data_IF_138732120652
#
_entry.id   IF_138732120652
#
_cell.length_a   1.000
_cell.length_b   1.000
_cell.length_c   1.000
_cell.angle_alpha   90.00
_cell.angle_beta   90.00
_cell.angle_gamma   90.00
#
_symmetry.space_group_name_H-M   'P 1'
#
loop_
_entity.id
_entity.type
_entity.pdbx_description
1 polymer ?
#
# COMPACT_ATOMS: atom_id res chain seq x y z
N UNK A 1 3.55 49.49 -31.36
CA UNK A 1 3.43 48.13 -32.38
C UNK A 1 4.13 47.26 -32.20
N UNK A 2 3.89 46.61 -31.37
CA UNK A 2 3.45 45.04 -31.01
C UNK A 2 4.17 43.76 -31.60
N UNK A 3 5.27 43.49 -30.71
CA UNK A 3 5.86 42.38 -30.81
C UNK A 3 4.67 41.05 -30.17
N UNK A 4 4.70 39.65 -30.70
CA UNK A 4 3.75 38.89 -30.66
C UNK A 4 4.70 37.76 -29.49
N UNK A 5 4.10 37.09 -28.49
CA UNK A 5 4.69 35.84 -28.24
C UNK A 5 4.24 34.86 -28.39
N UNK A 6 4.76 33.81 -28.54
CA UNK A 6 4.67 32.14 -29.13
C UNK A 6 4.23 31.65 -27.35
N UNK A 7 2.51 31.43 -27.84
CA UNK A 7 1.86 30.41 -26.84
C UNK A 7 1.40 29.44 -27.32
N UNK A 8 1.95 28.13 -26.26
CA UNK A 8 1.11 26.73 -26.47
C UNK A 8 0.83 25.93 -27.71
N UNK A 9 1.98 24.81 -27.88
CA UNK A 9 1.75 23.75 -28.70
C UNK A 9 1.56 22.81 -27.26
N UNK A 10 0.34 22.49 -27.46
CA UNK A 10 -0.42 20.68 -26.83
C UNK A 10 -1.61 20.72 -26.60
N UNK A 11 -2.60 20.72 -27.50
CA UNK A 11 -3.77 20.03 -27.35
C UNK A 11 -4.48 19.70 -28.56
N UNK A 12 -5.12 18.10 -28.44
CA UNK A 12 -5.97 17.48 -29.61
C UNK A 12 -5.14 16.28 -30.50
N UNK A 13 -5.07 15.26 -30.06
CA UNK A 13 -5.29 14.20 -30.67
C UNK A 13 -6.38 12.99 -29.56
N UNK A 14 -6.98 12.60 -29.88
CA UNK A 14 -8.08 12.12 -30.52
C UNK A 14 -8.67 11.42 -29.81
N UNK A 15 -9.68 11.32 -28.63
CA UNK A 15 -10.79 10.21 -28.14
C UNK A 15 -11.94 10.77 -28.38
N UNK A 16 -13.09 9.96 -29.67
CA UNK A 16 -14.70 10.04 -30.05
C UNK A 16 -14.52 9.78 -31.44
N UNK A 17 -14.99 8.40 -32.24
CA UNK A 17 -15.95 7.59 -31.51
C UNK A 17 -16.62 6.80 -31.74
N UNK A 18 -16.34 5.68 -30.59
CA UNK A 18 -16.96 4.70 -30.30
C UNK A 18 -17.92 4.38 -29.58
N UNK A 19 -19.79 4.49 -29.72
CA UNK A 19 -20.83 4.31 -28.71
C UNK A 19 -21.59 5.33 -28.85
N UNK A 20 -21.73 5.82 -29.81
CA UNK A 20 -23.17 6.17 -29.85
C UNK A 20 -24.17 4.91 -30.53
N UNK A 21 -25.23 4.61 -30.01
CA UNK A 21 -26.10 4.18 -29.81
C UNK A 21 -26.55 2.71 -28.77
N UNK A 22 -27.84 3.64 -27.69
CA UNK A 22 -28.64 2.48 -27.43
C UNK A 22 -29.41 3.18 -25.96
N UNK A 23 -30.42 4.41 -26.62
CA UNK A 23 -31.65 5.20 -25.59
C UNK A 23 -31.97 3.34 -25.13
N UNK A 24 -31.80 3.20 -23.65
CA UNK A 24 -33.48 2.81 -23.41
C UNK A 24 -33.69 3.08 -21.49
N UNK A 25 -35.37 3.55 -21.72
CA UNK A 25 -35.70 4.02 -20.68
C UNK A 25 -35.50 3.24 -19.44
N UNK A 26 -36.12 3.38 -18.23
CA UNK A 26 -36.77 2.69 -17.48
C UNK A 26 -36.21 1.71 -16.78
N UNK A 27 -36.41 1.04 -15.31
CA UNK A 27 -37.43 1.51 -14.30
C UNK A 27 -36.80 1.59 -12.91
N UNK A 28 -37.36 2.64 -12.32
CA UNK A 28 -36.95 2.70 -10.60
C UNK A 28 -38.26 1.46 -10.16
N UNK A 29 -38.23 0.74 -9.61
CA UNK A 29 -39.49 0.00 -8.23
C UNK A 29 -38.61 -0.53 -7.36
N UNK A 30 -38.74 0.07 -5.94
CA UNK A 30 -38.53 -0.65 -4.95
C UNK A 30 -40.57 -0.40 -5.18
N UNK A 31 -40.40 -2.18 -4.83
CA UNK A 31 -41.61 -1.80 -4.30
C UNK A 31 -41.85 -3.27 -3.22
N UNK A 32 -42.20 -2.76 -1.76
CA UNK A 32 -42.71 -3.40 -0.82
C UNK A 32 -44.15 -4.45 -1.41
N UNK A 33 -44.17 -5.83 -0.58
CA UNK A 33 -45.86 -5.77 -0.16
C UNK A 33 -46.10 -6.14 0.94
N UNK A 34 -47.60 -6.02 1.48
CA UNK A 34 -47.71 -6.33 2.15
C UNK A 34 -49.09 -7.40 1.93
N UNK A 35 -48.95 -8.20 2.68
CA UNK A 35 -50.27 -8.95 3.20
C UNK A 35 -50.86 -9.72 2.59
N UNK A 36 -51.00 -11.12 3.00
CA UNK A 36 -52.11 -12.15 2.91
C UNK A 36 -51.97 -12.85 4.27
N UNK A 37 -53.32 -12.63 4.78
CA UNK A 37 -52.97 -13.93 6.25
C UNK A 37 -53.82 -15.18 6.20
N UNK A 38 -53.20 -16.09 6.53
CA UNK A 38 -53.74 -17.51 6.55
C UNK A 38 -53.21 -17.62 8.14
N UNK A 39 -54.60 -18.61 9.00
CA UNK A 39 -54.40 -18.76 10.37
C UNK A 39 -54.25 -20.37 10.94
N UNK A 40 -53.00 -20.15 11.08
CA UNK A 40 -52.71 -21.50 12.00
C UNK A 40 -52.73 -22.99 11.85
N UNK A 41 -52.27 -24.07 12.09
CA UNK A 41 -52.79 -25.39 12.79
C UNK A 41 -51.06 -25.71 13.54
N UNK A 42 -50.84 -26.23 14.47
CA UNK A 42 -49.67 -26.23 15.68
C UNK A 42 -48.38 -26.80 14.72
N UNK A 43 -47.18 -27.27 15.07
CA UNK A 43 -46.16 -27.85 14.89
C UNK A 43 -44.70 -27.27 15.74
N UNK A 44 -44.82 -27.48 17.18
CA UNK A 44 -43.35 -26.97 17.24
C UNK A 44 -42.26 -27.84 17.02
N UNK A 45 -41.49 -27.88 16.09
CA UNK A 45 -40.85 -28.18 15.30
C UNK A 45 -39.06 -27.31 15.15
N UNK A 46 -38.38 -27.22 16.25
CA UNK A 46 -37.06 -27.24 15.96
C UNK A 46 -36.72 -26.86 14.92
N UNK A 47 -36.16 -25.37 14.51
CA UNK A 47 -35.59 -25.30 13.28
C UNK A 47 -34.52 -26.40 12.32
N UNK A 48 -34.57 -27.39 11.90
CA UNK A 48 -34.23 -27.86 10.64
C UNK A 48 -32.25 -27.08 10.76
N UNK A 49 -31.34 -27.87 10.92
CA UNK A 49 -30.39 -27.06 10.67
C UNK A 49 -29.96 -26.85 9.05
N UNK A 50 -30.32 -25.79 8.66
CA UNK A 50 -30.64 -24.93 7.43
C UNK A 50 -29.63 -25.85 6.50
N UNK A 51 -29.64 -26.40 5.72
CA UNK A 51 -29.04 -27.46 4.75
C UNK A 51 -27.50 -26.24 3.72
N UNK A 52 -27.77 -25.13 4.01
CA UNK A 52 -26.65 -24.19 3.38
C UNK A 52 -25.41 -24.19 4.32
N UNK A 53 -25.82 -24.85 5.88
CA UNK A 53 -24.52 -24.50 6.92
C UNK A 53 -23.79 -25.64 6.28
N UNK A 54 -24.28 -27.09 6.30
CA UNK A 54 -23.73 -28.53 5.66
C UNK A 54 -23.25 -28.00 4.23
N UNK A 55 -23.51 -27.93 2.86
CA UNK A 55 -23.38 -27.21 1.98
C UNK A 55 -21.92 -26.08 1.77
N UNK A 56 -21.88 -24.84 2.98
CA UNK A 56 -20.79 -23.97 3.06
C UNK A 56 -19.59 -24.60 3.95
N UNK A 57 -19.80 -25.87 4.51
CA UNK A 57 -18.56 -26.76 4.84
C UNK A 57 -17.95 -27.56 3.54
N UNK A 58 -18.99 -27.98 3.14
CA UNK A 58 -18.48 -29.23 2.26
C UNK A 58 -18.10 -28.65 1.10
N UNK A 59 -18.97 -27.73 0.45
CA UNK A 59 -18.41 -27.38 -1.40
C UNK A 59 -17.61 -26.04 -1.13
N UNK A 60 -17.41 -24.98 0.27
CA UNK A 60 -16.49 -23.41 -0.01
C UNK A 60 -15.36 -23.95 1.18
N UNK A 61 -15.52 -25.22 1.91
CA UNK A 61 -14.68 -25.36 2.80
C UNK A 61 -14.29 -24.21 4.09
N UNK A 62 -15.58 -24.33 4.41
CA UNK A 62 -15.42 -23.72 6.22
C UNK A 62 -15.90 -23.97 7.08
N UNK A 63 -15.32 -23.91 8.41
CA UNK A 63 -15.31 -24.28 9.22
C UNK A 63 -16.68 -24.10 9.59
N UNK A 64 -17.32 -25.36 10.34
CA UNK A 64 -19.14 -25.17 11.02
C UNK A 64 -19.35 -23.94 11.52
N UNK A 65 -18.68 -23.35 12.41
CA UNK A 65 -18.79 -22.05 13.12
C UNK A 65 -19.57 -20.84 12.04
N UNK A 66 -17.76 -20.64 11.14
CA UNK A 66 -17.88 -19.68 10.01
C UNK A 66 -19.57 -19.75 8.97
N UNK A 67 -19.59 -21.42 8.48
CA UNK A 67 -20.67 -21.06 7.64
C UNK A 67 -21.85 -21.40 8.65
N UNK A 68 -22.03 -21.37 9.65
CA UNK A 68 -23.68 -21.29 10.75
C UNK A 68 -23.41 -19.41 10.68
N UNK A 69 -22.56 -18.64 10.55
CA UNK A 69 -22.95 -17.51 10.38
C UNK A 69 -22.83 -17.13 8.87
N UNK A 70 -22.39 -17.54 8.27
CA UNK A 70 -22.55 -17.31 6.40
C UNK A 70 -23.66 -17.77 6.06
N UNK A 71 -24.61 -18.56 6.52
CA UNK A 71 -25.76 -19.25 6.13
C UNK A 71 -26.58 -18.29 6.25
N UNK A 72 -26.83 -17.55 7.45
CA UNK A 72 -28.13 -16.41 7.72
C UNK A 72 -28.37 -15.96 6.65
N UNK A 73 -27.60 -14.76 5.49
CA UNK A 73 -27.58 -14.36 4.70
C UNK A 73 -28.55 -15.33 3.45
N UNK A 74 -27.74 -16.56 3.44
CA UNK A 74 -28.66 -17.31 2.54
C UNK A 74 -29.78 -18.32 2.98
N UNK A 75 -30.34 -17.49 4.25
CA UNK A 75 -31.67 -18.54 4.82
C UNK A 75 -32.79 -18.48 3.61
N UNK A 76 -32.86 -17.68 2.76
CA UNK A 76 -34.20 -17.96 1.94
C UNK A 76 -33.94 -18.67 0.62
N UNK A 77 -32.84 -19.65 0.57
CA UNK A 77 -32.80 -20.76 -0.44
C UNK A 77 -32.75 -21.71 -0.41
N UNK A 78 -33.62 -22.49 -1.50
CA UNK A 78 -34.08 -23.75 -0.90
C UNK A 78 -33.48 -25.01 -1.67
N UNK A 79 -32.60 -24.59 -2.88
CA UNK A 79 -31.69 -25.71 -3.74
C UNK A 79 -30.31 -24.51 -3.61
N UNK A 80 -29.39 -25.42 -4.07
CA UNK A 80 -27.65 -24.98 -4.29
C UNK A 80 -27.25 -25.29 -5.76
N UNK A 81 -28.55 -24.95 -6.76
CA UNK A 81 -28.24 -25.02 -8.17
C UNK A 81 -27.58 -23.92 -8.40
N UNK A 82 -27.95 -22.67 -7.81
CA UNK A 82 -27.43 -21.43 -8.08
C UNK A 82 -26.16 -21.22 -7.58
N UNK A 83 -26.45 -21.22 -6.34
CA UNK A 83 -24.85 -21.78 -5.17
C UNK A 83 -23.97 -22.60 -6.38
N UNK A 84 -24.28 -23.75 -6.69
CA UNK A 84 -22.90 -24.74 -7.14
C UNK A 84 -22.92 -23.56 -8.86
N UNK A 85 -23.81 -23.18 -9.51
CA UNK A 85 -23.34 -22.37 -10.75
C UNK A 85 -22.40 -21.23 -10.66
N UNK A 86 -22.64 -20.88 -9.43
CA UNK A 86 -21.61 -19.66 -9.23
C UNK A 86 -20.63 -19.67 -8.66
N UNK A 87 -19.92 -20.99 -7.59
CA UNK A 87 -18.67 -21.58 -7.35
C UNK A 87 -18.30 -22.62 -8.90
N UNK A 88 -19.41 -22.81 -9.46
CA UNK A 88 -18.39 -23.47 -10.88
C UNK A 88 -17.58 -22.69 -11.62
N UNK A 89 -18.61 -21.67 -11.99
CA UNK A 89 -17.73 -20.55 -13.07
C UNK A 89 -16.83 -19.88 -12.10
N UNK A 90 -16.83 -19.73 -11.23
CA UNK A 90 -15.80 -19.51 -10.72
C UNK A 90 -14.48 -20.16 -10.25
N UNK A 91 -14.31 -21.55 -10.33
CA UNK A 91 -13.62 -22.19 -10.28
C UNK A 91 -13.08 -22.34 -12.37
N UNK A 92 -14.20 -22.12 -13.00
CA UNK A 92 -13.90 -22.06 -14.68
C UNK A 92 -12.68 -20.60 -14.84
N UNK A 93 -13.15 -19.72 -13.79
CA UNK A 93 -12.21 -18.64 -14.05
C UNK A 93 -10.92 -18.77 -13.31
N UNK A 94 -10.60 -19.46 -12.78
CA UNK A 94 -9.50 -20.16 -12.35
C UNK A 94 -9.02 -19.93 -10.78
N UNK A 95 -10.35 -19.68 -9.76
CA UNK A 95 -9.93 -19.34 -8.89
C UNK A 95 -9.83 -20.48 -7.69
N UNK A 96 -8.77 -20.62 -6.76
CA UNK A 96 -9.05 -21.93 -5.92
C UNK A 96 -9.82 -21.55 -4.98
N UNK A 97 -9.97 -23.06 -4.08
CA UNK A 97 -10.98 -23.25 -2.85
C UNK A 97 -10.48 -22.13 -1.90
N UNK A 98 -8.87 -21.67 -1.67
CA UNK A 98 -8.94 -20.74 -0.36
C UNK A 98 -9.57 -19.08 -0.94
N UNK A 99 -9.09 -18.91 -2.32
CA UNK A 99 -9.81 -17.74 -3.34
C UNK A 99 -11.29 -17.44 -2.72
N UNK A 100 -11.98 -18.72 -3.20
CA UNK A 100 -13.25 -18.61 -3.09
C UNK A 100 -13.99 -18.28 -1.43
N UNK A 101 -13.46 -18.91 -1.02
CA UNK A 101 -13.61 -18.59 0.62
C UNK A 101 -13.35 -17.34 1.22
N UNK A 102 -12.49 -16.84 0.39
CA UNK A 102 -11.88 -15.64 0.79
C UNK A 102 -13.20 -14.45 -0.10
N UNK A 103 -13.64 -14.70 -1.01
CA UNK A 103 -14.89 -13.52 -1.43
C UNK A 103 -15.91 -14.43 -0.50
N UNK A 104 -16.30 -15.36 -0.98
CA UNK A 104 -17.56 -15.52 -0.29
C UNK A 104 -17.80 -15.47 1.49
N UNK A 105 -16.69 -15.38 2.13
CA UNK A 105 -16.18 -14.55 3.52
C UNK A 105 -16.45 -13.00 3.36
N UNK A 106 -16.54 -12.10 2.48
CA UNK A 106 -16.45 -10.71 2.23
C UNK A 106 -18.36 -10.65 1.94
N UNK A 107 -18.75 -11.18 1.42
CA UNK A 107 -20.24 -11.39 1.24
C UNK A 107 -20.92 -12.86 0.38
N UNK A 108 -21.78 -13.24 1.91
CA UNK A 108 -22.22 -14.37 1.40
C UNK A 108 -23.14 -14.69 0.06
N UNK A 109 -24.19 -13.55 -0.17
CA UNK A 109 -24.99 -13.42 -1.02
C UNK A 109 -24.22 -13.33 -2.57
N UNK A 110 -22.86 -13.12 -2.79
CA UNK A 110 -22.47 -13.46 -4.06
C UNK A 110 -22.49 -14.95 -4.49
N UNK A 111 -22.87 -15.67 -3.93
CA UNK A 111 -23.53 -17.49 -4.16
C UNK A 111 -25.22 -16.84 -5.10
N UNK A 112 -25.63 -15.96 -4.84
CA UNK A 112 -26.95 -15.33 -5.30
C UNK A 112 -26.79 -14.63 -6.55
N UNK A 113 -25.56 -14.37 -7.09
CA UNK A 113 -25.46 -13.20 -8.05
C UNK A 113 -25.98 -14.12 -9.57
N UNK A 114 -27.08 -13.11 -10.50
CA UNK A 114 -26.75 -13.71 -11.63
C UNK A 114 -25.71 -13.84 -12.32
N UNK A 115 -25.63 -14.98 -12.98
CA UNK A 115 -24.22 -15.30 -13.38
C UNK A 115 -24.53 -14.49 -14.90
N UNK A 116 -25.05 -14.89 -16.02
CA UNK A 116 -25.33 -13.92 -17.29
C UNK A 116 -24.75 -12.76 -17.01
N UNK A 117 -25.83 -12.28 -15.81
CA UNK A 117 -25.98 -10.64 -16.23
C UNK A 117 -25.32 -9.90 -15.01
N UNK A 118 -24.50 -10.17 -14.26
CA UNK A 118 -23.46 -9.59 -13.11
C UNK A 118 -22.56 -9.97 -13.56
N UNK A 119 -22.03 -11.58 -13.33
CA UNK A 119 -20.86 -12.06 -13.01
C UNK A 119 -19.84 -12.20 -14.19
N UNK A 120 -20.71 -12.53 -15.39
CA UNK A 120 -19.84 -12.24 -16.68
C UNK A 120 -19.61 -11.37 -17.44
N UNK A 121 -20.23 -10.69 -17.20
CA UNK A 121 -20.40 -8.74 -17.86
C UNK A 121 -19.27 -8.24 -16.89
N UNK A 122 -19.07 -8.58 -15.57
CA UNK A 122 -17.56 -7.82 -14.69
C UNK A 122 -16.33 -8.45 -15.32
N UNK A 123 -16.17 -9.96 -15.37
CA UNK A 123 -15.25 -10.51 -15.51
C UNK A 123 -14.78 -10.13 -17.09
N UNK A 124 -15.46 -10.17 -18.14
CA UNK A 124 -15.20 -9.53 -19.14
C UNK A 124 -14.76 -7.96 -19.37
N UNK A 125 -15.63 -6.80 -18.40
CA UNK A 125 -14.79 -5.46 -18.57
C UNK A 125 -13.78 -5.62 -17.88
N UNK A 126 -12.93 -6.76 -17.17
CA UNK A 126 -12.20 -6.88 -16.35
C UNK A 126 -10.83 -7.14 -17.41
N UNK A 127 -11.54 -8.04 -17.92
CA UNK A 127 -10.71 -8.75 -19.62
C UNK A 127 -10.06 -7.61 -20.33
N UNK A 128 -11.42 -6.50 -20.66
CA UNK A 128 -11.67 -5.53 -21.41
C UNK A 128 -10.28 -4.52 -21.22
N UNK A 129 -9.67 -4.47 -19.71
CA UNK A 129 -8.88 -3.34 -19.35
C UNK A 129 -7.41 -3.72 -19.18
N UNK A 130 -7.02 -5.12 -20.01
CA UNK A 130 -6.20 -5.80 -20.50
C UNK A 130 -5.47 -6.77 -19.16
N UNK A 131 -6.44 -7.07 -18.43
CA UNK A 131 -5.72 -8.35 -17.27
C UNK A 131 -5.77 -9.55 -17.80
N UNK A 132 -4.69 -10.42 -17.45
CA UNK A 132 -5.13 -11.84 -17.41
C UNK A 132 -6.11 -12.57 -16.55
N UNK A 133 -6.19 -13.71 -16.26
CA UNK A 133 -7.24 -14.45 -16.02
C UNK A 133 -6.43 -14.90 -14.51
N UNK A 134 -5.42 -14.68 -14.21
CA UNK A 134 -4.61 -14.62 -12.96
C UNK A 134 -4.92 -13.35 -12.26
N UNK A 135 -4.70 -12.31 -13.07
CA UNK A 135 -5.26 -11.30 -12.88
C UNK A 135 -6.21 -10.29 -12.00
N UNK A 136 -7.15 -11.19 -12.26
CA UNK A 136 -8.58 -10.72 -12.93
C UNK A 136 -8.85 -11.88 -10.81
N UNK A 137 -8.39 -12.61 -11.02
CA UNK A 137 -8.35 -13.38 -9.80
C UNK A 137 -8.06 -12.86 -8.22
N UNK A 138 -6.78 -12.41 -8.78
CA UNK A 138 -6.13 -11.03 -7.96
C UNK A 138 -7.12 -10.40 -7.56
N UNK A 139 -7.24 -9.52 -8.38
CA UNK A 139 -8.41 -8.44 -8.34
C UNK A 139 -9.53 -8.42 -7.88
N UNK A 140 -10.36 -9.58 -7.93
CA UNK A 140 -11.96 -9.96 -7.19
C UNK A 140 -11.57 -10.27 -5.78
N UNK A 141 -10.44 -11.37 -5.56
CA UNK A 141 -10.05 -11.72 -4.35
C UNK A 141 -9.55 -10.90 -3.10
N UNK A 142 -9.13 -9.69 -3.57
CA UNK A 142 -8.68 -8.57 -2.89
C UNK A 142 -9.97 -7.67 -2.68
N UNK A 143 -10.42 -7.38 -3.78
CA UNK A 143 -11.62 -6.73 -4.21
C UNK A 143 -13.05 -6.90 -4.17
N UNK A 144 -13.59 -7.94 -3.73
CA UNK A 144 -14.91 -8.54 -4.01
C UNK A 144 -16.21 -7.96 -3.87
N UNK A 145 -16.12 -6.94 -3.58
CA UNK A 145 -17.07 -5.44 -3.68
C UNK A 145 -17.23 -5.21 -4.86
N UNK A 146 -16.18 -5.04 -6.00
CA UNK A 146 -16.73 -5.21 -7.59
C UNK A 146 -17.55 -6.10 -8.34
N UNK A 147 -17.87 -7.33 -7.18
CA UNK A 147 -19.15 -8.12 -7.86
C UNK A 147 -20.49 -7.81 -7.51
N UNK A 148 -20.85 -6.66 -6.42
CA UNK A 148 -22.13 -6.36 -6.30
C UNK A 148 -22.22 -5.03 -6.56
N UNK A 149 -20.78 -4.00 -6.83
CA UNK A 149 -21.45 -2.40 -7.59
C UNK A 149 -21.63 -1.98 -8.64
N UNK A 150 -22.02 -0.97 -8.91
CA UNK A 150 -22.67 -0.65 -10.14
C UNK A 150 -20.93 -0.23 -11.37
N UNK A 151 -20.74 -1.20 -12.38
CA UNK A 151 -19.03 -0.81 -13.03
C UNK A 151 -19.14 0.00 -13.58
N UNK A 152 -20.12 1.18 -14.18
CA UNK A 152 -19.75 2.26 -14.70
C UNK A 152 -19.78 3.41 -14.03
N UNK A 153 -20.98 3.64 -12.83
CA UNK A 153 -20.61 4.53 -12.04
C UNK A 153 -20.09 4.49 -10.94
N UNK A 154 -19.46 3.34 -10.47
CA UNK A 154 -18.89 3.28 -9.09
C UNK A 154 -17.32 3.29 -9.54
N UNK A 155 -16.78 2.07 -10.98
CA UNK A 155 -15.31 1.78 -11.25
C UNK A 155 -14.82 2.31 -11.91
N UNK A 156 -15.62 2.83 -12.80
CA UNK A 156 -15.19 3.57 -14.13
C UNK A 156 -14.40 5.06 -13.52
N UNK A 157 -15.10 5.57 -12.78
CA UNK A 157 -14.88 7.11 -12.39
C UNK A 157 -13.99 7.01 -11.38
N UNK A 158 -13.42 5.57 -10.83
CA UNK A 158 -12.34 5.52 -9.58
C UNK A 158 -11.03 5.15 -10.63
N UNK A 159 -11.06 4.43 -11.37
CA UNK A 159 -10.08 4.15 -12.28
C UNK A 159 -9.58 5.32 -13.02
N UNK A 160 -10.32 6.24 -13.55
CA UNK A 160 -10.23 7.55 -14.11
C UNK A 160 -9.45 8.28 -12.87
N UNK A 161 -9.75 8.39 -11.98
CA UNK A 161 -9.28 9.74 -10.75
C UNK A 161 -7.65 9.17 -10.42
N UNK A 162 -7.93 7.32 -9.89
CA UNK A 162 -6.66 6.48 -9.72
C UNK A 162 -5.95 6.85 -10.81
N UNK A 163 -6.06 6.91 -12.54
CA UNK A 163 -5.07 7.07 -13.21
C UNK A 163 -4.59 8.39 -13.36
N UNK A 164 -5.51 9.08 -13.03
CA UNK A 164 -5.11 10.74 -12.98
C UNK A 164 -3.53 11.25 -12.09
N UNK A 165 -4.29 10.50 -10.67
CA UNK A 165 -2.90 10.99 -9.80
C UNK A 165 -2.35 9.70 -9.89
N UNK A 166 -2.01 8.58 -10.41
CA UNK A 166 -0.86 8.07 -10.55
C UNK A 166 0.37 8.40 -11.40
N UNK A 167 -0.54 8.71 -12.64
CA UNK A 167 0.36 9.15 -13.55
C UNK A 167 0.18 8.12 -14.52
N UNK A 168 -0.34 6.25 -14.05
CA UNK A 168 -0.51 5.28 -15.12
C UNK A 168 -1.58 4.39 -14.71
N UNK A 169 -2.37 4.05 -15.91
CA UNK A 169 -3.16 2.83 -16.03
C UNK A 169 -2.30 1.66 -15.29
N UNK A 170 -1.78 1.00 -15.68
CA UNK A 170 -0.43 0.15 -15.50
C UNK A 170 -0.28 0.29 -13.46
N UNK A 171 0.20 1.63 -13.30
CA UNK A 171 0.46 1.43 -12.00
C UNK A 171 -1.18 1.40 -10.64
N UNK A 172 -2.38 1.67 -11.44
CA UNK A 172 -3.92 1.40 -11.09
C UNK A 172 -3.89 0.27 -11.27
N UNK A 173 -3.57 -0.89 -11.85
CA UNK A 173 -3.81 -1.91 -12.42
C UNK A 173 -3.15 -2.87 -10.98
N UNK A 174 -1.96 -2.18 -10.87
CA UNK A 174 -1.10 -3.02 -10.12
C UNK A 174 -1.40 -2.92 -8.47
N UNK A 175 -2.03 -1.91 -8.16
CA UNK A 175 -2.58 -1.49 -6.83
C UNK A 175 -3.74 -2.63 -6.50
N UNK A 176 -4.79 -2.24 -7.50
CA UNK A 176 -5.96 -3.28 -7.89
C UNK A 176 -5.70 -4.83 -7.56
N UNK A 177 -4.92 -5.29 -8.43
CA UNK A 177 -4.22 -6.86 -8.09
C UNK A 177 -3.69 -6.96 -6.60
N UNK A 178 -2.72 -6.24 -5.82
CA UNK A 178 -1.74 -6.36 -4.46
C UNK A 178 -3.10 -5.96 -3.83
N UNK A 179 -4.10 -5.12 -3.79
CA UNK A 179 -4.49 -4.49 -2.73
C UNK A 179 -6.19 -4.24 -2.76
N UNK A 180 -7.19 -4.37 -1.12
CA UNK A 180 -8.40 -4.39 -1.49
C UNK A 180 -9.38 -2.68 -0.92
N UNK A 181 -7.90 -2.11 -1.25
CA UNK A 181 -8.60 -0.55 -0.71
C UNK A 181 -8.93 0.54 -1.35
N UNK A 182 -9.20 -0.17 -2.49
CA UNK A 182 -9.87 0.68 -3.93
C UNK A 182 -11.69 0.96 -4.19
N UNK A 183 -12.01 -0.06 -3.17
CA UNK A 183 -13.48 0.53 -3.31
C UNK A 183 -14.11 1.22 -1.81
N UNK A 184 -12.97 1.47 -0.62
CA UNK A 184 -13.20 1.77 0.46
C UNK A 184 -14.15 2.99 0.21
N UNK A 185 -13.19 3.80 -0.41
CA UNK A 185 -13.50 5.21 0.06
C UNK A 185 -14.12 5.74 -0.89
N UNK A 186 -14.97 6.93 -0.59
CA UNK A 186 -15.77 7.01 -1.99
C UNK A 186 -15.04 8.86 -2.27
N UNK A 187 -15.65 8.61 -3.84
CA UNK A 187 -14.64 9.83 -4.67
C UNK A 187 -14.91 11.30 -4.21
N UNK A 188 -16.57 11.62 -4.06
CA UNK A 188 -16.75 12.63 -3.58
C UNK A 188 -16.73 12.58 -1.95
N UNK A 189 -16.96 12.10 -1.11
CA UNK A 189 -16.79 12.54 -0.09
C UNK A 189 -15.70 11.91 0.81
N UNK A 190 -14.80 11.49 0.01
CA UNK A 190 -13.31 10.86 1.02
C UNK A 190 -12.38 11.62 -0.39
N UNK A 191 -12.03 11.31 -1.29
CA UNK A 191 -10.89 11.22 -1.70
C UNK A 191 -10.57 12.63 -2.52
N UNK A 192 -11.74 13.56 -3.47
CA UNK A 192 -11.85 14.96 -3.32
C UNK A 192 -11.77 16.08 -2.44
N UNK A 193 -12.43 15.73 -0.70
CA UNK A 193 -12.08 16.27 0.09
C UNK A 193 -10.72 16.02 0.82
N UNK A 194 -10.24 15.39 0.60
CA UNK A 194 -8.66 15.06 0.89
C UNK A 194 -7.23 15.62 0.04
N UNK A 195 -7.72 15.75 -1.41
CA UNK A 195 -7.03 16.06 -1.96
C UNK A 195 -7.02 17.75 -1.87
N UNK A 196 -8.48 18.02 -1.67
CA UNK A 196 -8.73 19.53 -1.44
C UNK A 196 -7.96 20.28 -0.36
N UNK A 197 -8.02 19.24 0.63
CA UNK A 197 -7.04 19.36 1.90
C UNK A 197 -5.54 20.01 1.52
N UNK A 198 -4.88 18.85 1.03
CA UNK A 198 -3.58 18.66 0.42
C UNK A 198 -3.01 19.67 -0.14
N UNK A 199 -3.91 20.10 -1.37
CA UNK A 199 -3.73 21.03 -2.33
C UNK A 199 -4.20 22.59 -1.93
N UNK A 200 -5.25 22.64 -1.54
CA UNK A 200 -5.75 24.04 -1.53
C UNK A 200 -5.60 24.76 0.20
N UNK A 201 -5.64 23.46 0.87
CA UNK A 201 -5.08 24.13 2.25
C UNK A 201 -3.69 24.20 3.00
N UNK A 202 -2.99 23.13 2.42
CA UNK A 202 -1.68 22.70 2.71
C UNK A 202 -1.11 23.68 1.84
N UNK A 203 -1.37 23.69 0.50
CA UNK A 203 -0.49 24.40 -0.28
C UNK A 203 0.74 23.42 -1.37
N UNK A 204 -0.17 22.34 -1.11
CA UNK A 204 1.18 21.44 -1.74
C UNK A 204 1.00 21.03 -3.37
N UNK A 205 2.10 21.15 -4.19
CA UNK A 205 1.70 20.83 -5.42
C UNK A 205 1.01 19.76 -5.83
N UNK A 206 0.50 19.61 -6.59
CA UNK A 206 0.11 18.39 -7.35
C UNK A 206 0.92 17.37 -7.66
N UNK A 207 2.41 17.63 -8.10
CA UNK A 207 3.26 16.48 -8.56
C UNK A 207 3.96 16.10 -6.83
N UNK A 208 4.13 16.37 -6.09
CA UNK A 208 4.23 16.19 -4.85
C UNK A 208 3.21 15.02 -4.20
N UNK A 209 2.04 15.59 -4.20
CA UNK A 209 1.47 15.00 -4.31
C UNK A 209 1.39 13.53 -4.43
N UNK A 210 1.24 13.37 -5.79
CA UNK A 210 1.04 12.42 -6.94
C UNK A 210 1.99 11.20 -6.91
N UNK A 211 3.29 11.76 -6.45
CA UNK A 211 4.71 11.33 -5.87
C UNK A 211 4.40 10.08 -5.15
N UNK A 212 4.14 10.96 -3.80
CA UNK A 212 3.93 9.70 -2.61
C UNK A 212 2.63 9.17 -3.02
N UNK A 213 1.16 9.37 -3.32
CA UNK A 213 0.58 8.60 -3.71
C UNK A 213 0.88 7.19 -4.64
N UNK A 214 1.42 7.78 -5.79
CA UNK A 214 2.04 6.28 -6.56
C UNK A 214 2.72 5.41 -5.46
N UNK A 215 3.02 5.14 -4.24
CA UNK A 215 3.96 4.09 -3.53
C UNK A 215 2.33 3.79 -2.50
N UNK A 216 1.80 5.05 -1.94
CA UNK A 216 0.89 5.23 -0.86
C UNK A 216 0.02 6.00 -1.35
N UNK A 217 -1.43 4.98 -2.06
CA UNK A 217 -2.40 5.91 -2.12
C UNK A 217 -3.58 5.36 -1.07
N UNK A 218 -3.24 4.62 -0.20
CA UNK A 218 -3.70 4.51 0.85
C UNK A 218 -4.12 5.93 1.45
N UNK A 219 -2.75 6.89 1.41
CA UNK A 219 -2.81 7.87 2.53
C UNK A 219 -4.24 9.00 2.24
N UNK A 220 -4.83 8.77 0.63
CA UNK A 220 -6.01 10.05 1.01
C UNK A 220 -7.27 9.19 0.54
N UNK A 221 -7.13 7.80 0.93
CA UNK A 221 -8.44 7.38 1.03
C UNK A 221 -9.12 7.17 2.39
N UNK A 222 -8.20 7.58 3.60
CA UNK A 222 -8.77 7.55 4.99
C UNK A 222 -10.09 8.86 5.29
N UNK A 223 -10.57 8.85 6.62
CA UNK A 223 -11.75 10.38 6.42
C UNK A 223 -10.91 11.20 6.72
N UNK A 224 -11.42 12.66 6.32
CA UNK A 224 -11.21 13.53 6.11
C UNK A 224 -10.98 14.49 7.43
N UNK A 225 -11.13 14.03 8.71
CA UNK A 225 -10.87 14.28 9.87
C UNK A 225 -9.51 13.49 9.94
N UNK A 226 -9.51 12.04 9.41
CA UNK A 226 -8.27 11.58 10.37
C UNK A 226 -6.71 12.39 9.42
N UNK A 227 -7.14 12.37 7.60
CA UNK A 227 -5.92 13.34 7.42
C UNK A 227 -5.83 14.69 8.21
N UNK A 228 -6.67 15.33 8.34
CA UNK A 228 -6.66 16.67 9.32
C UNK A 228 -5.75 16.57 10.57
N UNK A 229 -6.45 15.27 11.24
CA UNK A 229 -5.35 15.02 12.31
C UNK A 229 -3.67 14.62 12.10
N UNK A 230 -3.48 13.89 10.59
CA UNK A 230 -1.86 13.72 10.66
C UNK A 230 -1.61 15.41 10.19
N UNK A 231 -1.95 16.07 9.60
CA UNK A 231 -1.77 17.53 9.20
C UNK A 231 -1.19 18.21 10.57
N UNK A 232 -2.24 18.01 11.80
CA UNK A 232 -1.92 18.88 13.06
C UNK A 232 -0.93 17.98 13.66
N UNK A 233 -0.84 16.83 13.36
CA UNK A 233 0.70 16.55 14.06
C UNK A 233 1.90 16.61 13.34
N UNK A 234 1.91 16.91 12.03
CA UNK A 234 3.03 17.27 11.54
C UNK A 234 3.23 18.61 11.59
N UNK A 235 1.84 19.64 11.92
CA UNK A 235 2.12 20.99 12.18
C UNK A 235 2.96 21.09 14.06
N UNK A 236 2.30 20.32 14.31
CA UNK A 236 2.81 19.90 15.93
C UNK A 236 4.18 19.51 15.94
N UNK A 237 5.09 18.83 15.08
CA UNK A 237 6.18 18.21 15.18
C UNK A 237 7.07 19.54 14.47
N UNK A 238 6.64 20.82 14.10
CA UNK A 238 6.94 21.81 13.02
C UNK A 238 7.54 21.20 11.67
N UNK A 239 6.80 20.38 11.03
CA UNK A 239 7.37 19.81 9.76
C UNK A 239 6.93 21.40 9.08
N UNK A 240 7.75 21.62 7.74
CA UNK A 240 7.32 22.96 7.09
C UNK A 240 6.37 22.06 5.70
N UNK A 241 5.41 22.41 5.50
CA UNK A 241 4.50 22.55 4.71
C UNK A 241 4.84 21.98 3.21
N UNK A 242 6.07 23.03 3.03
CA UNK A 242 6.89 23.75 1.73
C UNK A 242 7.62 21.91 1.86
N UNK A 243 8.19 21.42 2.89
CA UNK A 243 8.81 20.67 2.90
C UNK A 243 8.95 19.49 1.71
N UNK A 244 9.84 18.98 1.28
CA UNK A 244 9.60 17.45 0.52
C UNK A 244 9.11 16.39 1.39
N UNK A 245 9.53 16.70 2.50
CA UNK A 245 9.02 15.61 3.90
C UNK A 245 7.86 15.71 4.06
N UNK A 246 7.05 16.55 4.16
CA UNK A 246 5.78 16.42 4.66
C UNK A 246 4.58 15.57 4.07
N UNK A 247 4.68 15.46 3.02
CA UNK A 247 3.89 14.36 2.64
C UNK A 247 4.28 12.78 2.86
N UNK A 248 5.90 12.79 2.94
CA UNK A 248 6.22 11.89 3.57
C UNK A 248 6.08 11.66 5.19
N UNK A 249 5.77 12.88 5.73
CA UNK A 249 5.66 13.04 7.37
C UNK A 249 4.16 12.12 7.47
N UNK A 250 2.93 12.36 6.78
CA UNK A 250 1.71 12.19 6.85
C UNK A 250 1.75 10.98 6.33
N UNK A 251 2.45 10.10 5.51
CA UNK A 251 2.65 8.78 5.32
C UNK A 251 2.82 8.13 6.12
N UNK A 252 3.87 8.27 7.01
CA UNK A 252 4.52 7.65 8.24
C UNK A 252 3.48 8.15 9.48
N UNK A 253 2.78 8.90 9.56
CA UNK A 253 2.09 9.30 10.71
C UNK A 253 0.51 8.49 10.56
N UNK A 254 0.03 8.42 9.29
CA UNK A 254 -1.33 7.35 8.91
C UNK A 254 -0.77 6.12 9.23
N UNK A 255 0.76 5.49 9.15
CA UNK A 255 1.04 4.24 9.47
C UNK A 255 1.47 4.01 11.25
N UNK A 256 2.04 5.15 11.78
CA UNK A 256 2.40 5.44 13.35
C UNK A 256 1.40 5.98 14.07
N UNK A 257 0.83 4.90 15.44
CA UNK A 257 0.20 5.82 16.27
C UNK A 257 0.72 6.96 16.93
N UNK A 258 -0.15 8.08 17.23
CA UNK A 258 0.46 8.36 18.78
C UNK A 258 1.34 7.52 20.03
N UNK A 259 0.72 6.94 19.80
CA UNK A 259 1.51 6.00 21.54
C UNK A 259 2.84 5.48 20.85
N UNK A 260 2.88 5.14 19.79
CA UNK A 260 4.03 4.49 19.00
C UNK A 260 4.93 5.42 18.71
N UNK A 261 4.69 6.81 18.72
CA UNK A 261 5.47 7.94 17.96
C UNK A 261 6.50 7.99 19.66
N UNK A 262 5.39 8.33 20.61
CA UNK A 262 5.99 8.66 21.66
C UNK A 262 6.70 7.76 22.41
N UNK A 263 6.66 6.49 22.44
CA UNK A 263 7.43 5.34 22.27
C UNK A 263 8.60 5.04 21.99
N UNK A 264 8.96 6.00 20.45
CA UNK A 264 10.04 5.88 19.81
C UNK A 264 10.65 7.19 20.26
N UNK A 265 10.17 8.37 20.62
CA UNK A 265 10.47 9.72 21.04
C UNK A 265 11.38 9.14 22.66
N UNK A 266 10.61 8.25 23.64
CA UNK A 266 11.42 7.93 24.92
C UNK A 266 12.46 6.96 24.52
N UNK A 267 12.18 6.34 23.80
CA UNK A 267 13.53 5.14 23.55
C UNK A 267 14.67 5.94 22.91
N UNK A 268 14.78 6.74 21.82
CA UNK A 268 15.43 7.76 21.77
C UNK A 268 16.36 8.85 22.82
N UNK A 269 15.37 9.14 23.78
CA UNK A 269 15.97 9.95 24.45
C UNK A 269 16.25 8.91 25.87
N UNK A 270 16.09 7.64 25.60
CA UNK A 270 17.07 6.75 26.70
C UNK A 270 18.68 6.52 26.14
N UNK A 271 18.13 7.23 24.75
CA UNK A 271 20.04 6.94 24.12
C UNK A 271 20.68 8.78 24.23
N UNK A 272 19.86 9.45 25.15
CA UNK A 272 20.74 10.74 25.54
C UNK A 272 20.03 11.70 24.19
N UNK A 273 19.03 11.38 23.32
CA UNK A 273 18.96 12.42 22.82
C UNK A 273 17.74 13.22 23.37
N UNK A 274 18.20 14.77 23.17
CA UNK A 274 17.04 15.89 23.33
C UNK A 274 15.78 16.01 22.50
N UNK A 275 14.33 16.60 23.09
CA UNK A 275 13.65 16.67 22.24
C UNK A 275 13.57 17.43 21.25
N UNK A 276 14.40 18.37 20.95
CA UNK A 276 14.93 18.78 19.89
C UNK A 276 15.66 18.30 18.54
N UNK A 277 16.87 17.64 19.36
CA UNK A 277 17.00 16.64 18.40
C UNK A 277 16.50 15.50 17.86
N UNK A 278 15.28 14.92 19.02
CA UNK A 278 14.64 13.88 17.93
C UNK A 278 13.60 14.30 17.06
N UNK A 279 13.01 15.97 17.44
CA UNK A 279 12.05 16.28 15.98
C UNK A 279 12.74 16.87 15.26
N UNK A 280 14.33 17.45 15.04
CA UNK A 280 14.93 17.49 13.97
C UNK A 280 15.25 16.25 13.23
N UNK A 281 15.50 14.84 14.00
CA UNK A 281 15.90 13.89 13.13
C UNK A 281 14.50 13.30 12.16
N UNK A 282 13.55 13.65 12.99
CA UNK A 282 12.09 13.29 12.69
C UNK A 282 11.54 14.15 11.60
N UNK A 283 12.20 15.52 11.31
CA UNK A 283 11.75 16.29 10.47
C UNK A 283 12.48 15.87 9.19
N UNK A 284 14.04 15.55 9.58
CA UNK A 284 14.97 15.71 8.12
C UNK A 284 15.07 13.56 7.50
N UNK A 285 14.86 12.79 8.22
CA UNK A 285 14.18 11.29 8.61
C UNK A 285 13.05 10.63 8.92
N UNK A 286 11.78 11.15 8.48
CA UNK A 286 10.84 10.27 9.40
C UNK A 286 10.21 9.25 8.91
N UNK A 287 10.75 8.40 7.81
CA UNK A 287 10.49 6.93 7.86
C UNK A 287 11.29 6.18 8.89
N UNK A 288 12.41 6.28 9.57
CA UNK A 288 13.00 5.77 10.62
C UNK A 288 12.03 5.56 11.91
N UNK A 289 10.68 6.60 12.03
CA UNK A 289 9.63 6.03 13.03
C UNK A 289 8.78 4.80 12.48
N UNK A 290 9.17 4.39 10.88
CA UNK A 290 8.22 3.26 10.78
C UNK A 290 8.86 2.03 11.32
N UNK A 291 10.15 1.74 11.84
CA UNK A 291 11.11 0.80 12.30
C UNK A 291 10.29 0.34 13.54
N UNK A 292 10.80 -0.93 13.55
CA UNK A 292 10.00 -1.73 15.25
C UNK A 292 11.22 -0.54 15.83
N UNK A 293 11.07 -0.79 17.50
CA UNK A 293 11.71 -0.70 18.66
C UNK A 293 13.19 -1.32 18.73
N UNK A 294 12.87 -2.27 18.63
CA UNK A 294 14.09 -3.13 18.68
C UNK A 294 14.96 -2.74 17.32
N UNK A 295 14.68 -2.52 16.16
CA UNK A 295 15.89 -2.81 14.98
C UNK A 295 16.45 -1.10 15.33
N UNK A 296 15.36 -0.05 15.76
CA UNK A 296 16.01 1.14 16.02
C UNK A 296 17.18 1.03 17.15
N UNK A 297 16.89 0.29 18.49
CA UNK A 297 17.68 -0.31 19.25
C UNK A 297 19.28 -0.81 18.87
N UNK A 298 19.48 -1.64 17.74
CA UNK A 298 20.23 -2.41 17.38
C UNK A 298 20.92 -1.48 16.46
N UNK A 299 20.50 -0.43 15.99
CA UNK A 299 20.75 0.25 15.02
C UNK A 299 21.71 1.35 15.80
N UNK A 300 21.16 2.20 17.20
CA UNK A 300 21.94 2.93 17.91
C UNK A 300 22.72 2.04 18.16
N UNK A 301 22.50 0.92 19.03
CA UNK A 301 24.12 0.21 19.94
C UNK A 301 24.99 0.33 18.68
N UNK A 302 24.75 -0.10 17.83
CA UNK A 302 25.82 -0.58 16.70
C UNK A 302 26.98 0.86 16.32
N UNK A 303 25.66 2.25 16.46
CA UNK A 303 26.18 2.85 15.99
C UNK A 303 27.38 3.90 17.42
N UNK A 304 26.81 3.71 18.48
CA UNK A 304 27.42 3.95 19.88
C UNK A 304 28.75 3.33 19.94
N UNK A 305 28.18 1.53 20.02
CA UNK A 305 28.97 0.87 21.04
C UNK A 305 30.04 0.34 20.10
N UNK A 306 29.90 0.31 18.56
CA UNK A 306 30.54 -0.33 17.78
C UNK A 306 31.40 0.65 16.96
N UNK A 307 30.55 1.58 16.24
CA UNK A 307 31.05 2.99 15.60
C UNK A 307 31.77 3.74 16.73
N UNK A 308 31.33 4.11 17.58
CA UNK A 308 32.03 4.84 18.56
C UNK A 308 31.27 6.51 18.24
N UNK A 309 30.25 6.50 17.82
CA UNK A 309 29.36 7.80 17.31
C UNK A 309 28.50 8.24 19.06
N UNK A 310 28.60 9.51 18.62
CA UNK A 310 27.62 10.16 20.01
C UNK A 310 26.71 10.19 19.51
N UNK A 311 25.10 10.00 20.43
CA UNK A 311 23.76 10.15 20.03
C UNK A 311 23.63 11.53 19.32
N UNK A 312 23.91 12.47 19.84
CA UNK A 312 23.66 13.73 18.95
C UNK A 312 24.04 13.95 17.55
N UNK A 313 25.33 13.30 16.94
CA UNK A 313 25.68 13.39 15.80
C UNK A 313 25.15 12.31 14.73
N UNK A 314 24.31 11.30 15.59
CA UNK A 314 23.15 10.45 14.93
C UNK A 314 21.80 11.22 14.67
N UNK A 315 21.41 11.87 15.49
CA UNK A 315 20.72 12.66 15.74
C UNK A 315 20.33 13.95 14.47
N UNK A 316 21.71 14.51 14.43
CA UNK A 316 22.17 15.20 12.92
C UNK A 316 22.13 14.55 11.92
N UNK A 317 22.92 13.48 11.88
CA UNK A 317 23.32 12.10 10.54
C UNK A 317 21.70 11.22 10.68
N UNK A 318 20.34 11.46 11.12
CA UNK A 318 19.42 10.89 11.16
C UNK A 318 18.97 9.48 9.78
N UNK A 319 19.62 10.38 8.88
CA UNK A 319 19.58 9.73 7.79
C UNK A 319 20.43 7.96 7.03
N UNK A 320 21.41 7.95 8.41
CA UNK A 320 22.02 6.76 8.72
C UNK A 320 21.32 5.63 9.45
N UNK A 321 20.20 6.06 9.50
CA UNK A 321 19.38 4.93 9.97
C UNK A 321 18.51 4.75 9.26
N UNK A 322 18.52 4.77 8.39
CA UNK A 322 17.21 4.32 7.44
C UNK A 322 18.37 3.49 6.37
N UNK A 323 19.50 3.21 6.11
CA UNK A 323 20.55 1.82 5.48
C UNK A 323 20.30 0.69 5.90
N UNK A 324 19.97 -0.10 5.31
CA UNK A 324 20.02 -1.53 6.12
C UNK A 324 21.30 -2.02 7.06
N UNK A 325 21.13 -2.40 7.92
CA UNK A 325 22.02 -2.68 9.21
C UNK A 325 22.50 -3.87 8.61
N UNK A 326 22.11 -5.00 8.29
CA UNK A 326 23.04 -5.98 7.74
C UNK A 326 23.24 -6.03 6.58
N UNK A 327 22.71 -5.38 5.35
CA UNK A 327 22.67 -5.64 3.97
C UNK A 327 24.03 -4.65 4.03
N UNK A 328 23.81 -2.95 4.30
CA UNK A 328 24.92 -2.42 3.94
C UNK A 328 25.66 -1.74 5.05
N UNK A 329 25.23 -1.41 6.25
CA UNK A 329 26.11 -0.31 7.16
C UNK A 329 27.42 -1.49 8.01
N UNK A 330 26.89 -2.65 8.34
CA UNK A 330 27.96 -3.46 8.79
C UNK A 330 28.56 -4.01 7.91
N UNK A 331 28.36 -4.59 6.58
CA UNK A 331 29.60 -5.25 5.79
C UNK A 331 30.73 -4.12 5.45
N UNK A 332 30.20 -2.03 5.45
CA UNK A 332 31.11 -2.10 4.93
C UNK A 332 31.96 -1.54 5.89
N UNK A 333 31.20 -0.99 7.04
CA UNK A 333 31.90 -0.98 8.41
C UNK A 333 33.45 -2.09 8.37
N UNK A 334 32.80 -3.43 8.47
CA UNK A 334 33.57 -4.49 8.19
C UNK A 334 35.00 -4.27 7.42
N UNK A 335 34.72 -3.81 6.11
CA UNK A 335 35.78 -3.80 4.91
C UNK A 335 36.37 -2.19 5.49
N UNK A 336 35.85 -1.48 5.70
CA UNK A 336 36.86 -0.06 6.20
C UNK A 336 37.50 -0.37 7.33
N UNK A 337 37.05 -1.30 8.24
CA UNK A 337 38.44 -1.61 9.34
C UNK A 337 39.23 -2.31 9.15
N UNK A 338 38.60 -3.63 8.36
CA UNK A 338 40.25 -4.78 7.24
C UNK A 338 41.24 -3.70 7.04
N UNK A 339 40.77 -2.71 6.11
CA UNK A 339 41.43 -1.81 5.30
C UNK A 339 42.35 -0.91 6.10
N UNK A 340 41.79 -0.26 7.26
CA UNK A 340 42.84 0.04 8.00
C UNK A 340 43.58 -0.79 9.02
N UNK A 341 43.33 -1.81 9.54
CA UNK A 341 44.24 -2.89 10.48
C UNK A 341 45.23 -2.95 9.22
N UNK A 342 45.03 -3.40 8.08
CA UNK A 342 46.33 -3.95 6.79
C UNK A 342 46.90 -2.32 6.13
N UNK A 343 46.53 -1.27 6.90
CA UNK A 343 47.31 -0.44 6.41
C UNK A 343 47.30 0.21 5.41
N UNK A 344 45.92 -0.18 4.44
CA UNK A 344 45.80 0.07 3.34
C UNK A 344 44.74 1.24 2.96
N UNK A 345 44.42 1.73 4.26
CA UNK A 345 42.95 3.23 4.30
C UNK A 345 43.82 4.35 3.75
N UNK A 346 43.29 5.05 3.04
CA UNK A 346 43.70 6.07 2.19
C UNK A 346 43.34 7.52 3.74
N UNK A 347 42.52 6.99 4.45
CA UNK A 347 41.65 8.32 4.67
C UNK A 347 41.07 9.35 4.49
N UNK A 348 40.42 9.14 3.15
CA UNK A 348 40.01 10.49 2.04
C UNK A 348 38.24 10.15 2.92
N UNK A 349 37.60 9.24 3.41
CA UNK A 349 36.32 9.16 3.28
C UNK A 349 35.88 8.82 4.67
N UNK A 350 35.09 9.43 5.26
CA UNK A 350 34.65 9.47 6.47
C UNK A 350 33.23 8.02 6.32
N UNK A 351 33.22 7.61 7.26
CA UNK A 351 32.33 6.04 7.25
C UNK A 351 30.88 6.76 6.53
N UNK A 352 30.09 7.53 7.11
CA UNK A 352 28.91 8.30 6.89
C UNK A 352 28.86 8.29 5.48
N UNK A 353 29.80 9.10 4.64
CA UNK A 353 29.90 9.19 2.81
C UNK A 353 30.20 7.51 2.57
N UNK A 354 31.25 6.83 2.84
CA UNK A 354 30.78 5.30 2.25
C UNK A 354 29.75 4.63 2.48
N UNK A 355 29.04 4.86 3.27
CA UNK A 355 27.16 4.15 3.45
C UNK A 355 26.40 4.88 2.09
N UNK A 356 26.73 6.42 1.58
CA UNK A 356 26.23 6.78 0.48
C UNK A 356 25.91 6.26 -0.93
N UNK A 357 27.51 5.80 -1.46
CA UNK A 357 28.23 5.16 -2.28
C UNK A 357 27.13 4.02 -2.44
N UNK A 358 26.52 3.91 -4.06
CA UNK A 358 26.12 2.84 -4.27
C UNK A 358 27.12 1.58 -4.50
N UNK A 359 26.52 0.14 -4.22
CA UNK A 359 27.33 -0.89 -3.76
C UNK A 359 28.30 -1.34 -4.96
N UNK A 360 28.19 -0.90 -6.61
CA UNK A 360 29.53 -0.82 -7.79
C UNK A 360 30.63 0.19 -7.18
N UNK A 361 30.33 1.56 -7.14
CA UNK A 361 31.18 2.46 -6.67
C UNK A 361 31.78 2.24 -5.17
N UNK A 362 30.70 1.74 -3.80
CA UNK A 362 31.06 0.64 -3.37
C UNK A 362 32.87 -0.41 -3.19
N UNK A 363 32.74 -0.61 -4.52
CA UNK A 363 33.63 -2.48 -4.49
C UNK A 363 34.47 -2.03 -5.47
N UNK A 364 34.19 -0.61 -6.74
CA UNK A 364 35.49 -0.46 -7.13
C UNK A 364 36.53 0.18 -6.72
N UNK A 365 35.56 1.15 -5.30
CA UNK A 365 37.15 2.14 -4.82
C UNK A 365 37.57 1.61 -3.29
N UNK A 366 36.47 0.43 -2.84
CA UNK A 366 37.12 -0.08 -1.51
C UNK A 366 37.72 -1.45 -1.47
N UNK A 367 37.02 -2.10 -2.30
CA UNK A 367 37.12 -3.68 -2.66
C UNK A 367 37.93 -4.25 -3.61
N UNK A 368 38.08 -3.63 -4.67
CA UNK A 368 38.42 -4.29 -6.00
C UNK A 368 40.00 -3.80 -5.90
N UNK A 369 40.23 -2.58 -5.66
CA UNK A 369 41.63 -2.50 -5.76
C UNK A 369 42.41 -3.03 -4.84
N UNK A 370 42.03 -3.88 -3.77
CA UNK A 370 42.54 -4.60 -2.95
C UNK A 370 42.30 -6.04 -2.73
N UNK A 371 41.54 -6.59 -3.84
CA UNK A 371 40.77 -7.79 -3.76
C UNK A 371 42.17 -8.74 -3.99
N UNK A 372 43.52 -8.64 -4.69
CA UNK A 372 44.65 -9.82 -4.77
C UNK A 372 45.28 -9.66 -3.27
N UNK A 373 44.96 -8.21 -2.42
CA UNK A 373 45.88 -8.63 -1.19
C UNK A 373 45.31 -8.65 -0.24
N UNK A 374 43.83 -8.36 -0.10
CA UNK A 374 42.88 -8.98 1.19
C UNK A 374 42.00 -9.57 0.63
N UNK A 375 42.11 -10.85 0.08
CA UNK A 375 41.12 -11.82 -0.69
C UNK A 375 39.67 -11.83 0.32
N UNK A 376 39.46 -11.10 2.05
CA UNK A 376 38.59 -11.69 3.07
C UNK A 376 37.93 -10.62 2.79
N UNK A 377 37.68 -9.19 1.68
CA UNK A 377 37.06 -8.86 2.12
C UNK A 377 35.97 -8.77 0.86
N UNK A 378 36.17 -9.86 -0.22
CA UNK A 378 34.90 -10.69 -0.69
C UNK A 378 34.25 -11.53 0.44
N UNK A 379 34.60 -11.74 1.30
CA UNK A 379 33.64 -12.92 1.63
C UNK A 379 33.48 -12.31 3.02
N UNK A 380 33.30 -10.96 3.72
CA UNK A 380 32.87 -10.04 4.25
C UNK A 380 31.65 -9.75 3.84
N UNK A 381 31.43 -9.75 1.75
CA UNK A 381 29.94 -9.24 1.65
C UNK A 381 29.35 -10.48 1.07
N UNK A 382 30.11 -11.49 0.92
CA UNK A 382 29.25 -12.56 0.75
C UNK A 382 28.66 -13.16 2.08
N UNK A 383 29.14 -13.09 3.06
CA UNK A 383 27.84 -13.42 4.13
C UNK A 383 27.28 -12.21 4.12
N UNK A 384 26.68 -11.18 3.78
CA UNK A 384 26.22 -10.38 3.97
C UNK A 384 25.39 -10.27 3.17
N UNK A 385 24.73 -10.78 1.91
CA UNK A 385 24.28 -11.39 0.72
C UNK A 385 23.41 -12.79 0.66
N UNK A 386 23.48 -13.31 1.98
CA UNK A 386 23.16 -14.07 1.76
C UNK A 386 21.53 -14.30 2.86
N UNK A 387 21.55 -13.05 3.39
CA UNK A 387 20.31 -12.70 4.36
C UNK A 387 19.29 -12.86 3.69
N UNK A 388 18.33 -13.05 2.23
CA UNK A 388 17.41 -13.15 2.11
C UNK A 388 16.44 -13.88 2.79
N UNK A 389 15.50 -12.64 3.37
CA UNK A 389 14.17 -12.69 3.95
C UNK A 389 13.71 -11.19 4.27
N UNK A 390 12.01 -11.35 3.92
CA UNK A 390 11.69 -10.65 3.70
C UNK A 390 11.99 -9.01 4.32
N UNK A 391 11.58 -7.80 3.53
CA UNK A 391 11.25 -6.51 3.96
C UNK A 391 10.75 -5.48 2.89
N UNK A 392 10.23 -5.79 1.87
CA UNK A 392 9.93 -4.70 0.98
C UNK A 392 9.61 -3.64 1.53
N UNK A 393 9.89 -2.16 1.68
CA UNK A 393 9.36 -0.91 1.34
C UNK A 393 10.46 -0.31 0.60
N UNK A 394 9.56 -0.40 -0.97
CA UNK A 394 10.20 0.35 -1.87
C UNK A 394 10.96 1.68 -1.72
N UNK A 395 11.99 2.02 -0.93
CA UNK A 395 12.66 3.14 -1.87
C UNK A 395 13.05 3.31 -2.81
N UNK A 396 12.23 4.43 -3.28
CA UNK A 396 12.39 5.22 -5.23
C UNK A 396 14.17 5.59 -4.79
N UNK A 397 14.71 5.04 -5.32
CA UNK A 397 16.08 5.35 -6.70
C UNK A 397 15.38 5.97 -7.38
N UNK A 398 15.59 6.98 -7.96
CA UNK A 398 16.38 7.81 -8.69
C UNK A 398 16.10 9.47 -8.64
N UNK A 399 16.86 10.01 -8.25
CA UNK A 399 17.18 11.34 -8.58
C UNK A 399 18.05 12.07 -7.92
N UNK A 400 19.24 11.92 -8.57
CA UNK A 400 20.52 12.58 -8.46
C UNK A 400 21.01 13.88 -8.73
N UNK A 401 20.57 14.94 -8.31
CA UNK A 401 21.04 16.20 -8.23
C UNK A 401 21.31 16.85 -7.15
N UNK A 402 22.72 17.79 -6.47
CA UNK A 402 22.54 19.11 -6.14
C UNK A 402 22.30 18.54 -5.12
N UNK A 403 23.39 18.26 -3.72
CA UNK A 403 23.73 18.67 -2.63
C UNK A 403 25.12 18.91 -2.21
N UNK A 404 25.72 19.93 -2.68
CA UNK A 404 26.74 20.92 -1.96
C UNK A 404 25.98 21.20 -0.80
#
# INVERSE_FOLDING_TARGET
>A
MTAAPLRSVLRRNGLLPLFETCRLRGLLFFSSSVGAAAVAVGGTTSPDPHFMVEYLVNSCGFSPSEAAKFSKPLAHLRSTEKPDAVLNFMRSQGFDGAGIRKVISGDPRYLCCNLEKILTPKFQFLRDLGLSESDIVDVIRNNHEILCRNVHRSFVTKLEMWESLLGSRELVLKHLKKTGWFFFSSVEKTLHPNLKLLRDECGIPEERVSLVLRSHPKLISQKPESLRALVARADDLGMPRQSRMFMWTLDVFHNVSKERFEAKAELMRSFGWSESEFSSAARKAPTFLCMSLDMICRKMDFFINVVGYTPSFIADQSNLLLYSLQKRVIPRFRVTEMLKLKGLWTGKYKFTSILVFSDTKFLEKFVLPHKENVPELLDILRVAGTCKGNDTVHLASEDEEGLS
#
